data_IF_182443681137
#
_entry.id   IF_182443681137
#
_cell.length_a   1.000
_cell.length_b   1.000
_cell.length_c   1.000
_cell.angle_alpha   90.00
_cell.angle_beta   90.00
_cell.angle_gamma   90.00
#
_symmetry.space_group_name_H-M   'P 1'
#
loop_
_entity.id
_entity.type
_entity.pdbx_description
1 polymer ?
#
# COMPACT_ATOMS: atom_id res chain seq x y z
N UNK A 1 -5.22 -14.47 7.18
CA UNK A 1 -4.54 -12.92 7.43
C UNK A 1 -5.45 -12.53 9.05
N UNK A 2 -4.27 -12.20 9.62
CA UNK A 2 -5.45 -12.25 11.58
C UNK A 2 -6.58 -11.40 11.19
N UNK A 3 -6.43 -10.06 10.66
CA UNK A 3 -7.23 -9.20 10.44
C UNK A 3 -9.19 -9.89 9.60
N UNK A 4 -8.63 -10.58 8.53
CA UNK A 4 -9.22 -11.27 7.73
C UNK A 4 -10.38 -12.39 8.52
N UNK A 5 -9.05 -12.79 9.22
CA UNK A 5 -9.84 -14.43 10.12
C UNK A 5 -10.57 -13.70 11.67
N UNK A 6 -10.16 -12.60 11.97
CA UNK A 6 -11.28 -12.04 13.06
C UNK A 6 -12.76 -11.50 12.38
N UNK A 7 -12.43 -10.49 11.26
CA UNK A 7 -14.31 -10.00 10.66
C UNK A 7 -14.61 -11.56 10.59
N UNK A 8 -14.21 -12.82 9.76
CA UNK A 8 -15.08 -13.69 9.64
C UNK A 8 -15.74 -14.36 10.86
N UNK A 9 -14.57 -14.46 12.19
CA UNK A 9 -15.41 -14.66 12.89
C UNK A 9 -16.80 -13.94 13.33
N UNK A 10 -16.87 -12.14 13.27
CA UNK A 10 -18.06 -12.02 13.56
C UNK A 10 -19.08 -11.95 12.38
N UNK A 11 -18.58 -12.81 11.59
CA UNK A 11 -19.96 -12.96 10.67
C UNK A 11 -20.31 -12.22 9.53
N UNK A 12 -18.86 -11.11 9.34
CA UNK A 12 -18.98 -9.96 8.59
C UNK A 12 -18.37 -10.91 7.13
N UNK A 13 -19.07 -11.06 5.92
CA UNK A 13 -19.01 -11.19 4.40
C UNK A 13 -17.82 -10.58 4.11
N UNK A 14 -16.58 -11.02 3.88
CA UNK A 14 -15.35 -10.57 3.21
C UNK A 14 -15.90 -10.03 1.73
N UNK A 15 -15.75 -9.14 1.21
CA UNK A 15 -16.34 -8.68 -0.57
C UNK A 15 -14.90 -8.54 -1.23
N UNK A 16 -13.55 -8.14 0.25
CA UNK A 16 -12.27 -7.42 -1.22
C UNK A 16 -11.39 -7.19 0.27
N UNK A 17 -10.40 -7.96 0.08
CA UNK A 17 -9.19 -7.39 0.41
C UNK A 17 -8.07 -6.99 -0.56
N UNK A 18 -7.24 -5.42 -0.20
CA UNK A 18 -6.39 -5.06 -0.54
C UNK A 18 -5.96 -4.52 0.22
N UNK A 19 -4.07 -4.97 -0.13
CA UNK A 19 -3.32 -3.61 -0.03
C UNK A 19 -2.81 -2.44 -0.42
N UNK A 20 -2.92 -0.98 0.17
CA UNK A 20 -2.73 0.29 -0.42
C UNK A 20 -1.35 0.83 0.10
N UNK A 21 -0.83 1.61 -0.42
CA UNK A 21 0.31 2.49 -0.12
C UNK A 21 1.55 1.76 -0.53
N UNK A 22 1.71 0.85 -1.16
CA UNK A 22 2.84 0.34 -1.79
C UNK A 22 4.07 1.37 -2.79
N UNK A 23 3.34 2.38 -2.58
CA UNK A 23 3.62 3.40 -3.59
C UNK A 23 4.29 3.87 -2.06
N UNK A 24 4.07 4.55 -1.30
CA UNK A 24 4.76 4.50 0.12
C UNK A 24 5.69 4.08 0.70
N UNK A 25 5.94 2.79 0.31
CA UNK A 25 6.83 1.61 0.91
C UNK A 25 7.62 2.18 -0.13
N UNK A 26 7.74 1.86 -1.49
CA UNK A 26 9.00 1.97 -2.35
C UNK A 26 9.66 3.75 -1.99
N UNK A 27 8.67 4.34 -1.68
CA UNK A 27 9.03 5.99 -1.61
C UNK A 27 10.01 6.01 -0.36
N UNK A 28 9.33 5.38 0.68
CA UNK A 28 10.06 5.48 2.30
C UNK A 28 11.34 4.17 2.07
N UNK A 29 11.34 3.26 1.55
CA UNK A 29 12.87 2.60 1.21
C UNK A 29 13.51 3.37 0.29
N UNK A 30 13.50 3.93 -0.34
CA UNK A 30 14.21 4.63 -1.50
C UNK A 30 14.52 5.67 -0.93
N UNK A 31 14.41 6.76 0.33
CA UNK A 31 14.18 7.87 1.03
C UNK A 31 15.35 7.03 2.20
N UNK A 32 14.66 6.77 3.21
CA UNK A 32 15.39 5.92 4.13
C UNK A 32 16.23 5.08 4.35
N UNK A 33 16.63 4.14 3.10
CA UNK A 33 17.50 3.01 3.06
C UNK A 33 18.58 3.43 1.93
N UNK A 34 18.12 4.16 0.86
CA UNK A 34 19.57 4.56 -0.13
C UNK A 34 19.41 5.72 0.23
N UNK A 35 18.76 6.89 0.33
CA UNK A 35 19.66 8.05 0.82
C UNK A 35 19.85 8.34 2.16
N UNK A 36 19.29 7.68 3.20
CA UNK A 36 19.54 8.10 4.54
C UNK A 36 19.38 9.37 5.02
N UNK A 37 17.82 9.94 4.51
CA UNK A 37 17.25 10.75 4.67
C UNK A 37 16.10 10.94 5.87
N UNK A 38 16.27 11.41 6.92
CA UNK A 38 14.87 11.27 7.72
C UNK A 38 13.72 12.41 7.73
N UNK A 39 14.41 13.40 6.77
CA UNK A 39 13.08 13.98 6.66
C UNK A 39 13.15 14.39 5.28
N UNK A 40 11.52 14.54 4.73
CA UNK A 40 10.97 13.82 3.59
C UNK A 40 11.40 16.08 2.79
N UNK A 41 12.48 16.10 2.16
CA UNK A 41 12.13 17.53 0.77
C UNK A 41 11.31 17.62 0.54
N UNK A 42 10.97 18.59 -0.21
CA UNK A 42 9.85 19.16 -0.87
C UNK A 42 10.03 19.13 -2.13
N UNK A 43 10.80 18.87 -2.85
CA UNK A 43 11.59 18.07 -3.99
C UNK A 43 11.22 17.28 -4.52
N UNK A 44 11.06 16.02 -3.60
CA UNK A 44 10.81 14.35 -3.97
C UNK A 44 9.53 14.41 -4.23
N UNK A 45 8.91 14.90 -3.56
CA UNK A 45 7.02 14.77 -4.38
C UNK A 45 7.24 14.37 -5.92
N UNK A 46 7.97 15.68 -6.60
CA UNK A 46 7.90 15.78 -7.89
C UNK A 46 8.53 14.58 -8.99
N UNK A 47 10.03 14.06 -8.23
CA UNK A 47 10.50 13.18 -8.96
C UNK A 47 9.37 11.95 -8.66
N UNK A 48 8.86 11.73 -7.56
CA UNK A 48 7.93 10.63 -7.43
C UNK A 48 6.83 10.43 -8.06
N UNK A 49 5.87 11.98 -8.50
CA UNK A 49 4.71 11.99 -9.17
C UNK A 49 5.18 11.77 -10.95
N UNK A 50 6.39 11.42 -11.30
CA UNK A 50 6.89 10.62 -12.27
C UNK A 50 6.89 9.85 -12.38
N UNK A 51 7.17 9.14 -11.03
CA UNK A 51 7.13 7.34 -10.62
C UNK A 51 5.62 6.57 -10.87
N UNK A 52 4.95 7.24 -10.23
CA UNK A 52 3.49 7.12 -9.94
C UNK A 52 2.87 6.18 -11.35
N UNK A 53 3.11 7.06 -12.39
CA UNK A 53 2.37 6.21 -13.84
C UNK A 53 3.53 4.53 -14.22
N UNK A 54 4.11 4.56 -13.44
CA UNK A 54 5.17 3.45 -13.93
C UNK A 54 4.86 2.29 -12.48
N UNK A 55 5.18 2.74 -11.35
CA UNK A 55 4.03 2.24 -10.27
C UNK A 55 2.71 1.64 -10.26
N UNK A 56 1.82 2.55 -10.58
CA UNK A 56 0.40 2.20 -11.00
C UNK A 56 0.27 0.84 -11.93
N UNK A 57 1.38 1.28 -13.01
CA UNK A 57 1.52 -0.10 -14.29
C UNK A 57 1.85 -1.41 -13.29
N UNK A 58 3.05 -1.31 -12.74
CA UNK A 58 3.20 -2.58 -11.82
C UNK A 58 2.22 -3.01 -10.86
N UNK A 59 1.46 -2.00 -10.17
CA UNK A 59 0.40 -2.62 -9.22
C UNK A 59 -0.95 -3.03 -9.72
N UNK A 60 -1.32 -2.64 -11.14
CA UNK A 60 -2.18 -3.00 -12.28
C UNK A 60 -1.75 -4.91 -12.90
N UNK A 61 -0.52 -4.81 -12.67
CA UNK A 61 0.09 -6.00 -13.60
C UNK A 61 0.59 -6.98 -12.91
N UNK A 62 0.59 -6.61 -11.43
CA UNK A 62 0.97 -7.91 -10.09
C UNK A 62 0.05 -7.18 -8.88
N UNK A 63 -0.57 -7.89 -8.36
CA UNK A 63 -1.20 -7.97 -7.21
C UNK A 63 -0.56 -7.70 -6.41
N UNK A 64 0.35 -6.95 -5.42
CA UNK A 64 1.19 -6.93 -4.49
C UNK A 64 0.82 -7.50 -3.31
N UNK A 65 1.13 -8.46 -2.74
CA UNK A 65 0.66 -8.90 -2.04
C UNK A 65 0.63 -8.27 -0.38
N UNK A 66 1.63 -7.14 -0.50
CA UNK A 66 1.92 -6.03 0.88
C UNK A 66 1.90 -4.43 0.45
N UNK A 67 1.58 -3.59 1.12
CA UNK A 67 1.62 -2.36 1.24
C UNK A 67 1.61 -2.15 2.91
N UNK A 68 1.84 -0.72 2.65
CA UNK A 68 1.90 0.58 4.04
C UNK A 68 0.44 0.03 4.87
N UNK A 69 -0.53 -0.04 4.03
CA UNK A 69 -2.07 -0.24 4.32
C UNK A 69 -3.07 -1.27 4.27
N UNK A 70 -3.76 -2.13 4.88
CA UNK A 70 -4.31 -2.85 4.61
C UNK A 70 -5.82 -2.52 4.18
N UNK A 71 -6.64 -2.36 3.21
CA UNK A 71 -7.62 -2.17 2.79
C UNK A 71 -8.99 -3.58 3.38
N UNK A 72 -9.91 -3.14 4.00
CA UNK A 72 -10.90 -4.49 3.56
C UNK A 72 -12.11 -3.93 3.70
N UNK A 73 -12.94 -4.47 2.64
CA UNK A 73 -14.55 -4.01 2.74
C UNK A 73 -15.30 -5.40 2.46
N UNK A 74 -15.90 -5.31 4.03
CA UNK A 74 -16.80 -6.64 4.54
C UNK A 74 -18.57 -6.09 5.11
N UNK A 75 -19.42 -6.75 4.02
CA UNK A 75 -20.72 -6.07 4.69
C UNK A 75 -21.15 -7.20 6.07
N UNK A 76 -21.25 -6.40 6.69
CA UNK A 76 -22.55 -6.94 8.03
C UNK A 76 -23.71 -7.38 8.01
N UNK A 77 -23.89 -8.90 8.63
CA UNK A 77 -24.62 -9.25 8.33
C UNK A 77 -25.93 -8.56 8.65
#
# INVERSE_FOLDING_TARGET
MELVDKLEKQKFTIEKVKYNNFVGVFGWFINSRILGRKEFPILQPIIFDKFIPIITKIEKLFKIPFGMNLLIIANKP
#
